data_IF_380914039930
#
_entry.id   IF_380914039930
#
_cell.length_a   1.000
_cell.length_b   1.000
_cell.length_c   1.000
_cell.angle_alpha   90.00
_cell.angle_beta   90.00
_cell.angle_gamma   90.00
#
_symmetry.space_group_name_H-M   'P 1'
#
loop_
_entity.id
_entity.type
_entity.pdbx_description
1 polymer ?
#
# COMPACT_ATOMS: atom_id res chain seq x y z
N UNK A 1 6.95 32.94 24.53
CA UNK A 1 8.23 32.06 24.03
C UNK A 1 8.40 31.61 22.89
N UNK A 2 9.23 32.22 22.08
CA UNK A 2 9.24 31.45 20.25
C UNK A 2 9.72 30.10 20.62
N UNK A 3 8.93 29.12 20.06
CA UNK A 3 9.48 27.60 20.15
C UNK A 3 11.00 28.11 18.52
N UNK A 4 11.82 27.28 19.65
CA UNK A 4 12.60 27.12 18.47
C UNK A 4 12.67 26.00 17.31
N UNK A 5 12.34 26.05 16.27
CA UNK A 5 12.21 25.20 15.10
C UNK A 5 13.53 24.07 15.29
N UNK A 6 13.06 23.24 15.36
CA UNK A 6 14.80 22.29 15.03
C UNK A 6 14.64 21.25 13.73
N UNK A 7 15.63 21.48 12.50
CA UNK A 7 15.57 20.56 11.39
C UNK A 7 15.75 18.75 11.99
N UNK A 8 15.00 18.02 11.56
CA UNK A 8 15.21 16.71 11.85
C UNK A 8 16.78 16.45 10.74
N UNK A 9 17.97 15.21 11.53
CA UNK A 9 19.27 15.42 11.16
C UNK A 9 19.35 14.53 10.11
N UNK A 10 18.43 13.92 8.93
CA UNK A 10 18.27 13.48 7.93
C UNK A 10 17.61 14.27 6.48
N UNK A 11 18.20 14.40 5.86
CA UNK A 11 17.30 15.14 4.24
C UNK A 11 16.11 14.07 3.43
N UNK A 12 14.91 14.11 3.65
CA UNK A 12 14.46 12.98 2.09
C UNK A 12 14.55 13.88 1.06
N UNK A 13 15.75 13.22 0.52
CA UNK A 13 15.70 13.08 -0.76
C UNK A 13 14.88 12.40 -1.97
N UNK A 14 14.52 13.30 -3.20
CA UNK A 14 13.50 12.34 -4.49
C UNK A 14 14.26 12.82 -5.77
N UNK A 15 14.09 11.71 -6.28
CA UNK A 15 15.02 11.79 -7.57
C UNK A 15 14.15 11.24 -8.36
N UNK A 16 14.03 11.92 -9.80
CA UNK A 16 13.34 10.57 -10.74
C UNK A 16 14.34 9.41 -11.18
N UNK A 17 13.28 8.75 -12.27
CA UNK A 17 14.06 7.52 -12.57
C UNK A 17 14.90 7.66 -13.19
N UNK A 18 14.75 8.45 -14.79
CA UNK A 18 15.86 8.34 -15.67
C UNK A 18 16.70 10.09 -15.23
N UNK A 19 17.42 9.86 -16.10
CA UNK A 19 18.17 11.38 -16.65
C UNK A 19 17.79 12.40 -17.10
N UNK A 20 17.80 13.92 -17.09
CA UNK A 20 17.36 14.68 -17.86
C UNK A 20 17.84 14.35 -19.12
N UNK A 21 18.86 13.93 -19.25
CA UNK A 21 19.37 13.72 -20.87
C UNK A 21 18.99 12.81 -21.41
N UNK A 22 18.07 11.72 -20.66
CA UNK A 22 17.21 11.03 -21.27
C UNK A 22 15.91 11.59 -21.39
N UNK A 23 15.18 12.58 -21.39
CA UNK A 23 13.95 13.02 -21.92
C UNK A 23 14.35 13.72 -23.51
N UNK A 24 15.41 13.86 -24.24
CA UNK A 24 15.48 14.43 -25.33
C UNK A 24 14.92 13.04 -26.68
N UNK A 25 15.30 12.11 -25.80
CA UNK A 25 15.51 10.62 -26.45
C UNK A 25 13.67 10.19 -26.64
N UNK A 26 13.14 9.34 -27.60
CA UNK A 26 12.46 9.14 -28.10
C UNK A 26 11.61 7.65 -27.20
N UNK A 27 10.42 7.86 -26.60
CA UNK A 27 10.05 6.54 -25.47
C UNK A 27 10.07 4.90 -26.06
N UNK A 28 10.35 5.01 -27.32
CA UNK A 28 10.31 3.83 -28.20
C UNK A 28 12.07 3.16 -28.00
N UNK A 29 12.55 4.00 -27.24
CA UNK A 29 14.34 3.64 -26.89
C UNK A 29 14.12 2.85 -25.55
N UNK A 30 13.22 2.82 -24.91
CA UNK A 30 12.75 2.50 -23.61
C UNK A 30 11.65 1.18 -23.27
N UNK A 31 10.86 0.86 -24.74
CA UNK A 31 9.84 0.14 -24.58
C UNK A 31 10.68 -1.37 -24.50
N UNK A 32 11.92 -1.82 -24.45
CA UNK A 32 12.00 -2.60 -24.49
C UNK A 32 13.11 -2.68 -22.57
N UNK A 33 13.28 -1.58 -22.56
CA UNK A 33 13.92 -1.48 -21.06
C UNK A 33 12.43 -2.38 -19.83
N UNK A 34 13.31 -3.57 -19.18
CA UNK A 34 12.27 -3.90 -17.73
C UNK A 34 11.89 -2.97 -16.82
N UNK A 35 13.04 -2.13 -16.73
CA UNK A 35 12.41 -0.61 -15.58
C UNK A 35 11.55 0.29 -15.97
N UNK A 36 11.49 0.38 -17.39
CA UNK A 36 10.49 1.05 -18.11
C UNK A 36 8.83 0.59 -18.20
N UNK A 37 8.86 -0.43 -18.78
CA UNK A 37 7.78 -1.28 -18.40
C UNK A 37 7.30 -1.82 -17.35
N UNK A 38 8.20 -1.89 -16.54
CA UNK A 38 7.96 -2.15 -15.16
C UNK A 38 6.94 -0.62 -14.05
N UNK A 39 7.96 0.06 -14.59
CA UNK A 39 7.29 1.74 -14.30
C UNK A 39 5.86 1.92 -14.72
N UNK A 40 5.13 1.19 -16.00
CA UNK A 40 4.12 1.73 -16.81
C UNK A 40 3.24 1.00 -16.26
N UNK A 41 3.68 -0.70 -15.94
CA UNK A 41 2.63 -1.74 -15.18
C UNK A 41 2.28 -1.24 -13.79
N UNK A 42 2.79 -0.55 -13.19
CA UNK A 42 2.72 0.21 -11.72
C UNK A 42 2.33 1.37 -11.71
N UNK A 43 2.48 2.10 -12.89
CA UNK A 43 1.46 3.36 -12.78
C UNK A 43 0.05 2.86 -13.68
N UNK A 44 -0.28 2.84 -15.01
CA UNK A 44 -1.34 1.90 -15.09
C UNK A 44 -1.46 0.55 -15.91
N UNK A 45 -1.86 -0.21 -15.42
CA UNK A 45 -2.32 -1.70 -16.04
C UNK A 45 -3.30 -1.74 -16.84
N UNK A 46 -3.71 -0.78 -17.23
CA UNK A 46 -4.60 -0.24 -18.89
C UNK A 46 -3.37 0.19 -19.41
N UNK A 47 -2.51 0.99 -19.74
CA UNK A 47 -1.33 1.09 -20.49
C UNK A 47 -0.69 -0.02 -20.96
N UNK A 48 -0.30 -0.56 -19.48
CA UNK A 48 0.70 -1.64 -19.95
C UNK A 48 -0.11 -3.01 -20.82
N UNK A 49 -1.58 -3.02 -20.47
CA UNK A 49 -2.03 -4.04 -21.14
C UNK A 49 -2.21 -3.61 -22.50
N UNK A 50 -2.24 -2.91 -22.84
CA UNK A 50 -2.15 -1.84 -24.54
C UNK A 50 -1.21 -2.09 -25.13
N UNK A 51 0.16 -2.02 -24.41
CA UNK A 51 1.45 -2.24 -24.92
C UNK A 51 1.60 -3.92 -25.07
N UNK A 52 1.38 -4.74 -24.10
CA UNK A 52 1.03 -6.01 -24.39
C UNK A 52 0.14 -6.38 -25.87
N UNK A 53 -1.06 -5.81 -26.12
CA UNK A 53 -1.85 -6.45 -26.91
C UNK A 53 -0.89 -5.99 -28.36
N UNK A 54 0.24 -5.35 -28.38
CA UNK A 54 0.77 -4.37 -29.79
C UNK A 54 2.47 -5.10 -29.58
N UNK A 55 2.71 -6.09 -28.76
CA UNK A 55 4.18 -6.52 -28.04
C UNK A 55 4.81 -5.70 -28.14
N UNK A 56 4.83 -4.53 -27.21
CA UNK A 56 5.42 -3.35 -27.20
C UNK A 56 6.12 -2.55 -28.52
N UNK A 57 5.27 -2.95 -29.76
CA UNK A 57 6.33 -2.33 -31.15
C UNK A 57 5.38 -0.63 -30.51
N UNK A 58 6.23 0.26 -31.27
CA UNK A 58 6.07 1.82 -30.97
C UNK A 58 5.16 2.01 -32.48
N UNK A 59 5.74 1.70 -33.19
CA UNK A 59 4.81 1.82 -34.68
C UNK A 59 3.25 1.38 -34.56
N UNK A 60 3.16 0.24 -34.01
CA UNK A 60 1.93 -0.12 -34.18
C UNK A 60 0.80 0.72 -33.19
N UNK A 61 1.27 1.68 -32.26
CA UNK A 61 0.31 2.07 -31.36
C UNK A 61 -0.35 3.37 -31.86
N UNK A 62 -1.65 3.33 -31.18
CA UNK A 62 -2.72 4.61 -31.26
C UNK A 62 -2.32 6.06 -30.60
N UNK A 63 -2.24 7.06 -32.02
CA UNK A 63 -1.45 7.89 -31.46
C UNK A 63 -2.15 9.11 -30.01
N UNK A 64 -2.83 8.49 -29.43
CA UNK A 64 -3.58 8.56 -27.69
C UNK A 64 -2.13 7.60 -27.16
N UNK A 65 -2.19 6.62 -27.37
CA UNK A 65 -0.98 5.88 -26.52
C UNK A 65 0.60 6.55 -26.37
N UNK A 66 0.50 7.11 -27.44
CA UNK A 66 2.05 7.75 -27.73
C UNK A 66 2.18 8.72 -26.89
N UNK A 67 1.54 9.35 -27.11
CA UNK A 67 0.74 10.84 -26.28
C UNK A 67 1.11 10.32 -24.53
N UNK A 68 0.54 9.47 -24.63
CA UNK A 68 0.56 8.53 -23.03
C UNK A 68 1.85 8.50 -22.61
N UNK A 69 2.56 7.69 -23.64
CA UNK A 69 4.44 7.18 -23.43
C UNK A 69 5.20 8.21 -23.08
N UNK A 70 4.92 8.94 -23.85
CA UNK A 70 5.71 10.26 -24.39
C UNK A 70 5.59 11.15 -22.73
N UNK A 71 4.46 11.03 -22.09
CA UNK A 71 4.23 11.82 -20.79
C UNK A 71 4.65 10.89 -19.96
N UNK A 72 4.81 9.41 -19.64
CA UNK A 72 5.31 8.49 -18.76
C UNK A 72 6.65 9.07 -19.02
N UNK A 73 7.57 8.68 -20.25
CA UNK A 73 8.94 9.13 -20.36
C UNK A 73 9.48 10.45 -19.92
N UNK A 74 8.18 11.85 -19.76
CA UNK A 74 8.94 12.65 -19.52
C UNK A 74 8.54 13.04 -17.92
N UNK A 75 8.00 12.28 -17.17
CA UNK A 75 7.88 12.34 -15.78
C UNK A 75 9.03 11.60 -14.85
N UNK A 76 9.34 10.41 -15.75
CA UNK A 76 9.96 9.50 -15.47
C UNK A 76 11.88 10.18 -15.51
N UNK A 77 12.00 11.45 -16.35
CA UNK A 77 13.29 12.42 -16.43
C UNK A 77 13.33 13.84 -15.43
N UNK A 78 11.78 14.10 -15.30
CA UNK A 78 11.85 15.46 -14.73
C UNK A 78 11.11 15.69 -13.49
N UNK A 79 10.08 14.30 -13.00
CA UNK A 79 10.05 14.47 -11.61
C UNK A 79 10.29 13.73 -10.88
N UNK A 80 10.78 14.18 -9.75
CA UNK A 80 11.06 13.65 -8.60
C UNK A 80 9.70 13.57 -7.29
N UNK A 81 8.44 13.25 -7.69
CA UNK A 81 7.23 12.81 -7.13
C UNK A 81 6.88 11.82 -7.22
N UNK A 82 6.96 10.75 -5.93
CA UNK A 82 7.11 9.02 -5.73
C UNK A 82 5.93 8.81 -6.35
N UNK A 83 6.06 7.87 -7.41
CA UNK A 83 4.46 7.20 -8.25
C UNK A 83 5.45 6.16 -9.22
N UNK A 84 4.41 5.30 -9.01
CA UNK A 84 4.60 3.91 -10.25
C UNK A 84 5.73 3.63 -10.99
N UNK A 85 7.09 3.56 -9.84
CA UNK A 85 7.99 3.20 -10.21
C UNK A 85 9.06 4.65 -10.96
N UNK A 86 8.55 5.77 -11.09
CA UNK A 86 8.79 6.74 -11.68
C UNK A 86 10.23 7.33 -11.20
N UNK A 87 10.33 7.64 -9.96
CA UNK A 87 11.05 8.70 -9.22
C UNK A 87 11.77 7.85 -7.43
N UNK A 88 12.86 7.87 -7.12
CA UNK A 88 13.23 7.27 -5.70
C UNK A 88 13.28 7.94 -4.90
N UNK A 89 13.05 7.38 -3.49
CA UNK A 89 13.56 8.50 -2.61
C UNK A 89 14.73 7.83 -1.28
N UNK A 90 15.44 8.56 -0.93
CA UNK A 90 16.13 8.41 0.33
C UNK A 90 16.42 8.82 1.02
N UNK A 91 17.16 8.68 2.56
CA UNK A 91 17.93 9.53 3.45
C UNK A 91 19.23 10.48 3.27
N UNK A 92 19.66 11.42 3.33
CA UNK A 92 20.76 12.09 3.72
C UNK A 92 20.86 12.60 4.76
N UNK A 93 21.87 12.51 5.66
CA UNK A 93 22.31 13.39 6.52
C UNK A 93 23.10 14.97 6.05
N UNK A 94 22.85 15.85 6.76
CA UNK A 94 23.35 17.24 6.33
C UNK A 94 24.64 17.66 6.39
N UNK A 95 24.83 17.76 5.08
CA UNK A 95 26.28 18.41 4.61
C UNK A 95 27.03 19.26 6.16
N UNK A 96 27.71 19.45 7.15
CA UNK A 96 27.94 20.23 7.69
C UNK A 96 29.55 20.72 7.54
N UNK A 97 30.21 20.32 6.43
CA UNK A 97 31.02 20.85 5.89
C UNK A 97 30.84 22.29 4.47
N UNK A 98 32.10 23.17 4.60
CA UNK A 98 32.06 24.02 3.23
C UNK A 98 32.10 23.56 1.74
N UNK A 99 32.52 22.05 1.84
CA UNK A 99 32.91 21.48 0.65
C UNK A 99 31.54 21.79 -0.75
N UNK A 100 31.64 22.09 -1.29
CA UNK A 100 30.01 22.33 -2.19
C UNK A 100 30.86 20.82 -3.70
N UNK A 101 31.43 19.81 -2.98
CA UNK A 101 32.27 19.69 -4.40
C UNK A 101 32.08 18.25 -4.47
N UNK A 102 31.56 17.83 -3.55
CA UNK A 102 31.37 15.68 -3.78
C UNK A 102 29.62 15.32 -4.23
N UNK A 103 29.81 15.11 -5.80
CA UNK A 103 28.51 14.79 -6.14
C UNK A 103 27.83 13.71 -5.06
N UNK A 104 26.77 13.85 -5.63
CA UNK A 104 25.47 12.53 -4.65
C UNK A 104 25.53 11.72 -5.90
N UNK A 105 26.48 10.29 -5.11
CA UNK A 105 26.33 8.99 -6.12
C UNK A 105 24.76 8.57 -6.14
N UNK A 106 24.37 7.86 -7.36
CA UNK A 106 23.07 7.24 -6.68
C UNK A 106 23.41 5.56 -7.29
N UNK A 107 22.91 4.72 -6.11
CA UNK A 107 23.36 3.37 -6.47
C UNK A 107 22.05 2.70 -7.09
N UNK A 108 21.42 3.16 -8.49
CA UNK A 108 20.43 2.54 -9.03
C UNK A 108 20.29 1.66 -9.24
N UNK A 109 21.03 0.02 -8.19
CA UNK A 109 20.64 -1.17 -8.06
C UNK A 109 19.77 -1.39 -7.09
N UNK A 110 20.30 -0.39 -5.81
CA UNK A 110 19.28 -0.03 -4.85
C UNK A 110 17.64 0.34 -5.16
N UNK A 111 17.26 0.48 -6.25
CA UNK A 111 15.60 0.72 -6.40
C UNK A 111 15.24 -0.38 -6.04
N UNK A 112 14.15 0.06 -4.85
CA UNK A 112 12.96 -0.83 -4.41
C UNK A 112 11.82 0.13 -4.30
N UNK A 113 10.81 -1.20 -4.98
CA UNK A 113 9.91 -0.58 -5.16
C UNK A 113 8.38 -0.84 -4.29
N UNK A 114 7.92 -0.26 -3.40
CA UNK A 114 7.23 -0.71 -1.87
C UNK A 114 5.59 -0.98 -2.89
N UNK A 115 5.65 -2.26 -3.26
CA UNK A 115 4.18 -2.89 -3.60
C UNK A 115 3.53 -3.02 -2.47
N UNK A 116 2.20 -3.02 -1.67
CA UNK A 116 1.83 -3.43 -1.76
C UNK A 116 0.78 -3.95 -2.06
N UNK A 117 0.82 -5.96 -2.03
CA UNK A 117 -0.33 -6.66 -2.64
C UNK A 117 -1.92 -6.50 -2.48
N UNK A 118 -2.45 -5.70 -2.58
CA UNK A 118 -3.91 -5.99 -2.80
C UNK A 118 -4.49 -7.41 -2.61
N UNK A 119 -4.01 -8.40 -2.19
CA UNK A 119 -3.97 -9.90 -2.15
C UNK A 119 -4.94 -10.37 -1.25
N UNK A 120 -4.87 -9.36 0.22
CA UNK A 120 -5.44 -9.24 1.31
C UNK A 120 -7.26 -9.17 1.26
N UNK A 121 -7.48 -9.05 0.08
CA UNK A 121 -8.73 -8.68 -0.06
C UNK A 121 -9.32 -9.80 -1.23
N UNK A 122 -8.51 -10.63 -1.64
CA UNK A 122 -9.01 -11.41 -2.88
C UNK A 122 -9.53 -12.69 -2.40
N UNK A 123 -9.38 -12.99 -1.18
CA UNK A 123 -10.52 -14.11 -0.77
C UNK A 123 -11.02 -14.12 0.66
N UNK A 124 -12.57 -13.88 1.19
CA UNK A 124 -13.06 -14.13 1.82
C UNK A 124 -12.68 -15.92 1.88
N UNK A 125 -11.61 -15.60 2.88
CA UNK A 125 -11.59 -17.26 3.61
C UNK A 125 -12.35 -17.57 4.35
N UNK A 126 -13.43 -18.50 4.22
CA UNK A 126 -14.08 -18.95 5.30
C UNK A 126 -13.35 -19.06 6.95
N UNK A 127 -13.79 -18.25 8.13
CA UNK A 127 -13.32 -18.46 9.16
C UNK A 127 -12.97 -19.57 9.42
N UNK A 128 -11.27 -19.11 10.15
CA UNK A 128 -10.16 -20.48 10.24
C UNK A 128 -9.62 -20.17 12.07
N UNK A 129 -9.47 -21.02 12.62
CA UNK A 129 -9.05 -21.10 13.76
C UNK A 129 -7.34 -20.46 13.52
N UNK A 130 -6.64 -21.76 12.65
CA UNK A 130 -5.00 -21.09 12.16
C UNK A 130 -4.99 -20.36 11.83
N UNK A 131 -5.95 -19.32 11.35
CA UNK A 131 -5.31 -17.82 10.78
C UNK A 131 -5.36 -16.76 11.97
N UNK A 132 -4.93 -15.72 11.96
CA UNK A 132 -4.39 -14.55 12.80
C UNK A 132 -5.33 -13.95 12.45
N UNK A 133 -6.15 -12.97 12.85
CA UNK A 133 -6.90 -11.84 12.66
C UNK A 133 -6.57 -10.72 13.62
N UNK A 134 -6.65 -9.50 12.89
CA UNK A 134 -6.55 -7.93 13.13
C UNK A 134 -7.66 -7.22 13.44
N UNK A 135 -8.08 -6.37 14.06
CA UNK A 135 -9.38 -5.28 14.11
C UNK A 135 -9.23 -4.56 12.80
N UNK A 136 -10.51 -4.48 12.20
CA UNK A 136 -10.47 -3.82 11.01
C UNK A 136 -9.97 -2.77 11.22
N UNK A 137 -8.73 -2.04 10.33
CA UNK A 137 -7.45 -1.03 10.37
C UNK A 137 -8.60 0.28 9.63
N UNK A 138 -9.77 0.24 9.40
CA UNK A 138 -10.89 1.67 9.06
C UNK A 138 -11.19 1.69 10.26
N UNK A 139 -11.48 1.00 10.98
CA UNK A 139 -11.88 1.37 12.56
C UNK A 139 -11.66 2.49 13.34
N UNK A 140 -12.90 3.52 13.97
CA UNK A 140 -12.87 4.40 14.96
C UNK A 140 -13.79 4.72 15.52
N UNK A 141 -13.93 5.58 16.71
CA UNK A 141 -15.20 5.45 17.69
C UNK A 141 -15.92 6.63 17.23
N UNK A 142 -17.04 6.32 17.56
CA UNK A 142 -18.43 7.64 17.27
C UNK A 142 -19.24 7.44 18.15
N UNK A 143 -19.22 8.28 19.15
CA UNK A 143 -19.99 8.11 20.58
C UNK A 143 -19.80 7.02 21.17
N UNK A 144 -21.04 5.98 21.70
CA UNK A 144 -20.89 4.81 22.29
C UNK A 144 -20.69 3.90 20.93
N UNK A 145 -20.41 3.99 19.52
CA UNK A 145 -20.39 2.62 18.39
C UNK A 145 -18.60 2.88 18.03
N UNK A 146 -18.28 1.68 17.67
CA UNK A 146 -16.75 1.55 16.59
C UNK A 146 -17.77 1.87 15.05
N UNK A 147 -17.13 2.51 14.64
CA UNK A 147 -17.46 2.87 13.08
C UNK A 147 -16.39 2.28 12.30
N UNK A 148 -16.65 1.35 11.20
CA UNK A 148 -15.60 1.00 10.10
C UNK A 148 -16.13 0.48 8.96
N UNK A 149 -15.79 0.43 8.02
CA UNK A 149 -16.20 0.51 6.42
C UNK A 149 -15.75 -1.24 6.32
N UNK A 150 -16.97 -1.34 5.79
CA UNK A 150 -16.77 -3.40 5.20
C UNK A 150 -17.21 -2.92 3.91
N UNK A 151 -16.14 -4.00 3.04
CA UNK A 151 -15.91 -4.19 1.76
C UNK A 151 -16.89 -5.22 1.09
N UNK A 152 -18.01 -4.67 0.90
CA UNK A 152 -19.70 -5.36 -0.08
C UNK A 152 -19.29 -5.83 -0.55
N UNK A 153 -20.03 -6.64 -0.92
CA UNK A 153 -19.93 -7.71 -2.22
C UNK A 153 -20.82 -7.20 -2.96
N UNK A 154 -20.60 -7.12 -3.99
CA UNK A 154 -21.71 -7.07 -5.21
C UNK A 154 -21.24 -8.19 -6.57
N UNK A 155 -22.28 -8.53 -6.90
CA UNK A 155 -22.35 -9.35 -8.33
C UNK A 155 -21.60 -8.85 -9.57
N UNK A 156 -21.24 -7.18 -9.48
CA UNK A 156 -20.94 -6.42 -10.53
C UNK A 156 -19.18 -5.99 -10.77
N UNK A 157 -18.33 -6.32 -10.49
CA UNK A 157 -17.25 -6.06 -10.26
C UNK A 157 -16.27 -5.22 -9.59
N UNK A 158 -17.07 -4.60 -8.79
CA UNK A 158 -16.77 -3.01 -8.45
C UNK A 158 -17.04 -3.16 -6.94
N UNK A 159 -15.42 -3.12 -6.15
CA UNK A 159 -15.56 -3.09 -4.78
C UNK A 159 -16.97 -1.67 -4.28
N UNK A 160 -17.71 -2.27 -3.31
CA UNK A 160 -18.05 -1.02 -2.68
C UNK A 160 -18.13 -1.00 -1.11
N UNK A 161 -17.73 0.32 -0.44
CA UNK A 161 -17.35 0.28 0.86
C UNK A 161 -18.64 0.22 1.36
N UNK A 162 -19.04 -0.27 2.36
CA UNK A 162 -20.35 0.62 3.12
C UNK A 162 -19.36 0.88 4.87
N UNK A 163 -20.28 1.59 5.36
CA UNK A 163 -20.09 1.60 7.00
C UNK A 163 -21.02 0.70 7.30
N UNK A 164 -20.39 0.14 8.59
CA UNK A 164 -20.91 -0.19 9.43
C UNK A 164 -20.34 0.09 10.89
N UNK A 165 -21.36 -0.41 12.02
CA UNK A 165 -21.46 0.20 13.58
C UNK A 165 -21.57 -1.17 14.55
N UNK A 166 -20.26 -0.99 15.31
CA UNK A 166 -21.11 -2.15 16.57
C UNK A 166 -20.90 -1.13 18.00
N UNK A 167 -21.87 -1.37 19.04
CA UNK A 167 -21.87 -1.28 19.82
C UNK A 167 -20.43 -1.27 21.40
N UNK A 168 -19.64 -0.45 21.56
CA UNK A 168 -18.84 -0.62 23.08
C UNK A 168 -19.03 -1.10 23.63
N UNK A 169 -18.64 -2.41 23.78
CA UNK A 169 -18.53 -3.28 25.48
C UNK A 169 -17.54 -3.76 26.03
N UNK A 170 -17.05 -4.27 27.20
CA UNK A 170 -15.64 -4.28 27.41
C UNK A 170 -14.80 -5.65 26.70
N UNK A 171 -15.73 -6.64 26.11
CA UNK A 171 -15.10 -7.42 24.82
C UNK A 171 -14.35 -6.75 23.50
N UNK A 172 -15.17 -6.22 22.98
CA UNK A 172 -14.75 -4.96 21.38
C UNK A 172 -13.80 -4.43 21.99
N UNK A 173 -13.74 -3.35 23.07
CA UNK A 173 -12.72 -2.32 23.56
C UNK A 173 -12.42 -3.13 23.75
N UNK A 174 -11.61 -4.23 24.39
CA UNK A 174 -10.89 -5.27 24.69
C UNK A 174 -10.15 -5.51 23.44
N UNK A 175 -10.75 -5.97 22.44
CA UNK A 175 -10.04 -6.74 21.15
C UNK A 175 -9.41 -4.97 20.46
N UNK A 176 -10.09 -4.12 20.71
CA UNK A 176 -9.66 -2.83 20.10
C UNK A 176 -7.97 -2.89 20.73
N UNK A 177 -7.95 -2.49 21.71
CA UNK A 177 -6.77 -2.35 22.74
C UNK A 177 -5.90 -3.62 23.03
N UNK A 178 -6.25 -4.54 22.22
CA UNK A 178 -4.94 -5.42 21.68
C UNK A 178 -3.88 -5.09 21.14
N UNK A 179 -4.32 -4.80 20.04
CA UNK A 179 -3.28 -3.99 18.72
C UNK A 179 -2.49 -4.68 18.50
N UNK A 180 -2.76 -6.33 18.72
CA UNK A 180 -1.95 -7.42 17.88
C UNK A 180 -2.81 -8.04 17.01
N UNK A 181 -2.20 -8.71 16.29
CA UNK A 181 -2.56 -10.66 15.46
C UNK A 181 -3.20 -11.23 16.17
N UNK A 182 -4.47 -11.78 16.47
CA UNK A 182 -5.04 -13.11 17.53
C UNK A 182 -5.42 -14.05 16.59
N UNK A 183 -4.63 -14.92 17.11
CA UNK A 183 -4.99 -16.48 17.07
C UNK A 183 -6.50 -17.26 17.94
N UNK A 184 -7.20 -17.72 16.99
CA UNK A 184 -8.52 -18.30 17.90
C UNK A 184 -7.93 -19.71 18.64
N UNK A 185 -7.02 -19.58 18.53
CA UNK A 185 -6.45 -20.90 19.65
C UNK A 185 -5.65 -20.28 20.92
N UNK A 186 -4.98 -18.92 21.00
CA UNK A 186 -4.73 -17.99 21.89
C UNK A 186 -6.15 -17.65 22.88
N UNK A 187 -7.11 -17.67 23.02
CA UNK A 187 -7.92 -17.24 23.38
C UNK A 187 -8.43 -17.73 24.87
N UNK A 188 -8.20 -19.32 24.80
CA UNK A 188 -7.98 -19.65 26.13
C UNK A 188 -7.19 -19.27 27.48
N UNK A 189 -6.16 -18.75 26.81
CA UNK A 189 -5.32 -17.90 27.64
C UNK A 189 -5.18 -16.46 28.16
N UNK A 190 -5.83 -15.62 27.23
CA UNK A 190 -6.79 -14.28 27.60
C UNK A 190 -8.10 -14.49 29.30
N UNK A 191 -7.15 -13.83 29.81
CA UNK A 191 -7.96 -13.49 30.92
C UNK A 191 -9.72 -12.97 31.23
N UNK A 192 -10.52 -11.70 30.33
CA UNK A 192 -11.06 -11.78 30.07
C UNK A 192 -11.97 -12.29 29.05
N UNK A 193 -11.42 -13.74 28.22
CA UNK A 193 -12.17 -14.67 27.73
C UNK A 193 -12.85 -15.63 28.65
N UNK A 194 -12.02 -16.06 29.51
CA UNK A 194 -11.51 -17.32 30.92
C UNK A 194 -13.26 -17.84 31.07
N UNK A 195 -14.26 -16.62 31.41
CA UNK A 195 -15.39 -17.18 31.97
C UNK A 195 -16.66 -17.36 30.60
N UNK A 196 -16.12 -17.90 29.46
CA UNK A 196 -16.89 -18.09 28.44
C UNK A 196 -16.66 -19.70 28.30
N UNK A 197 -17.59 -20.00 27.49
CA UNK A 197 -17.65 -21.66 26.85
C UNK A 197 -16.76 -21.50 25.61
N UNK A 198 -15.96 -22.44 25.33
CA UNK A 198 -14.84 -22.19 23.98
C UNK A 198 -15.97 -22.48 22.88
N UNK A 199 -16.91 -22.47 22.83
CA UNK A 199 -18.22 -22.70 21.60
C UNK A 199 -18.66 -21.79 21.59
N UNK A 200 -18.97 -20.71 22.76
CA UNK A 200 -19.57 -19.59 22.42
C UNK A 200 -18.02 -18.62 22.32
N UNK A 201 -17.43 -18.29 22.63
CA UNK A 201 -15.58 -17.98 21.71
C UNK A 201 -15.76 -18.00 20.69
N UNK A 202 -16.07 -18.96 20.01
CA UNK A 202 -15.90 -19.28 18.41
C UNK A 202 -17.24 -19.10 17.41
N UNK A 203 -18.32 -18.91 18.42
CA UNK A 203 -19.00 -18.10 17.60
C UNK A 203 -19.05 -16.94 17.24
N UNK A 204 -18.69 -15.86 18.94
CA UNK A 204 -18.55 -14.53 19.04
C UNK A 204 -18.04 -14.71 17.76
N UNK A 205 -16.77 -14.70 17.52
CA UNK A 205 -15.20 -14.39 16.94
C UNK A 205 -15.79 -15.05 15.38
N UNK A 206 -16.64 -15.68 14.94
CA UNK A 206 -16.92 -16.14 13.64
C UNK A 206 -18.02 -15.04 13.27
N UNK A 207 -18.75 -14.39 13.96
CA UNK A 207 -19.31 -13.42 13.77
C UNK A 207 -18.82 -11.74 13.54
N UNK A 208 -17.63 -11.78 14.21
CA UNK A 208 -17.04 -10.42 14.52
C UNK A 208 -15.91 -10.77 12.82
N UNK A 209 -15.75 -11.92 12.77
CA UNK A 209 -15.10 -11.90 11.18
C UNK A 209 -16.04 -11.83 9.91
N UNK A 210 -17.50 -12.87 10.13
CA UNK A 210 -18.61 -12.01 9.21
C UNK A 210 -18.61 -10.62 9.25
N UNK A 211 -18.59 -10.30 10.00
CA UNK A 211 -18.96 -8.50 10.22
C UNK A 211 -17.81 -7.72 9.62
N UNK A 212 -17.13 -7.99 9.22
CA UNK A 212 -15.45 -7.34 9.01
C UNK A 212 -14.75 -6.70 10.23
N UNK A 213 -15.48 -6.93 11.29
CA UNK A 213 -14.79 -6.06 12.58
C UNK A 213 -13.48 -6.60 12.47
N UNK A 214 -13.40 -8.48 12.53
CA UNK A 214 -11.94 -8.70 12.49
C UNK A 214 -11.79 -9.16 10.94
N UNK A 215 -10.45 -8.84 10.51
CA UNK A 215 -9.85 -9.11 9.22
C UNK A 215 -8.72 -10.29 9.37
N UNK A 216 -8.57 -10.96 8.06
CA UNK A 216 -7.62 -11.88 7.92
C UNK A 216 -6.21 -10.28 7.52
N UNK A 217 -5.21 -11.16 8.81
CA UNK A 217 -3.78 -10.29 8.37
C UNK A 217 -2.70 -11.44 9.03
N UNK A 218 -1.53 -11.02 8.17
CA UNK A 218 -0.64 -12.24 8.06
C UNK A 218 0.25 -11.97 9.78
N UNK A 219 1.18 -12.57 9.90
CA UNK A 219 2.06 -12.57 11.33
C UNK A 219 3.21 -12.01 10.32
N UNK A 220 3.27 -10.67 10.74
CA UNK A 220 4.96 -10.39 10.04
C UNK A 220 5.80 -10.90 11.51
#
# INVERSE_FOLDING_TARGET
MMETLQFHEQLLVRIPRLSIGDAAQSPDQYLDHPVFREAIYLASDVVYQKLVKHDFLYHDLEPKLLVTLQRYHQRMCYRSTPFGGFSAVSTLPWNTGNTTSTPLLLDLDRFRIHYQKAAVFKKRKRFSVKQCYCVNPSLYVYGAHYRYYLLADQTTKRWVFALNEIEINPLIAFLVQLRKPLNVGSFKSIRQFQKYGAYQLQKFFQNLCRLQFLVPCDVD
#
